data_IF_636786096695
#
_entry.id   IF_636786096695
#
_cell.length_a   1.000
_cell.length_b   1.000
_cell.length_c   1.000
_cell.angle_alpha   90.00
_cell.angle_beta   90.00
_cell.angle_gamma   90.00
#
_symmetry.space_group_name_H-M   'P 1'
#
loop_
_entity.id
_entity.type
_entity.pdbx_description
1 polymer ?
#
# COMPACT_ATOMS: atom_id res chain seq x y z
N UNK A 1 0.82 19.98 -17.37
CA UNK A 1 0.43 20.81 -16.32
C UNK A 1 -0.82 19.86 -15.57
N UNK A 2 -1.88 19.73 -15.79
CA UNK A 2 -2.83 19.13 -15.55
C UNK A 2 -2.56 17.15 -14.79
N UNK A 3 -2.06 16.64 -16.11
CA UNK A 3 -1.37 15.58 -15.82
C UNK A 3 -0.39 15.24 -14.28
N UNK A 4 0.63 16.44 -14.43
CA UNK A 4 1.69 16.10 -13.34
C UNK A 4 1.02 16.79 -12.24
N UNK A 5 -0.53 16.92 -11.83
CA UNK A 5 -1.40 17.72 -10.77
C UNK A 5 -1.66 16.59 -10.65
N UNK A 6 -2.33 15.58 -11.15
CA UNK A 6 -3.13 14.77 -10.79
C UNK A 6 -1.82 13.17 -10.47
N UNK A 7 -0.63 13.61 -10.92
CA UNK A 7 0.45 12.08 -10.80
C UNK A 7 0.53 12.27 -8.78
N UNK A 8 0.78 14.17 -8.87
CA UNK A 8 1.17 13.70 -6.98
C UNK A 8 0.00 13.78 -6.43
N UNK A 9 -1.43 14.06 -6.61
CA UNK A 9 -2.37 13.31 -6.05
C UNK A 9 -3.07 11.80 -5.47
N UNK A 10 -1.97 11.09 -6.55
CA UNK A 10 -2.59 9.62 -6.57
C UNK A 10 -1.89 8.85 -5.00
N UNK A 11 -2.17 8.52 -4.04
CA UNK A 11 -2.11 7.31 -3.37
C UNK A 11 -1.64 6.17 -3.35
N UNK A 12 -1.00 5.66 -3.12
CA UNK A 12 -0.61 3.93 -3.97
C UNK A 12 0.23 3.56 -2.58
N UNK A 13 -1.01 2.22 -1.97
CA UNK A 13 -0.46 1.73 -0.80
C UNK A 13 -0.35 -0.01 -0.73
N UNK A 14 0.56 -0.52 0.24
CA UNK A 14 0.84 -1.57 -0.19
C UNK A 14 0.48 -2.16 1.46
N UNK A 15 -0.49 -2.28 1.54
CA UNK A 15 -0.77 -3.22 3.10
C UNK A 15 0.03 -4.30 3.54
N UNK A 16 0.98 -4.76 2.97
CA UNK A 16 1.98 -5.80 3.46
C UNK A 16 3.41 -5.65 2.91
N UNK A 17 3.74 -4.59 3.36
CA UNK A 17 4.80 -3.86 2.26
C UNK A 17 6.35 -4.94 2.29
N UNK A 18 6.75 -5.36 2.96
CA UNK A 18 7.80 -6.34 3.65
C UNK A 18 8.56 -4.96 4.15
N UNK A 19 9.84 -5.19 3.02
CA UNK A 19 10.87 -4.37 2.75
C UNK A 19 10.89 -3.01 1.31
N UNK A 20 9.31 -3.35 1.25
CA UNK A 20 8.87 -2.03 0.52
C UNK A 20 9.39 -2.48 -1.32
N UNK A 21 9.42 -3.64 -1.62
CA UNK A 21 10.10 -3.97 -3.29
C UNK A 21 8.68 -3.41 -4.09
N UNK A 22 7.55 -3.56 -3.98
CA UNK A 22 6.55 -2.77 -5.14
C UNK A 22 6.61 -1.52 -4.73
N UNK A 23 6.21 -0.75 -3.78
CA UNK A 23 6.55 0.90 -3.54
C UNK A 23 7.58 1.51 -3.58
N UNK A 24 9.15 0.44 -4.13
CA UNK A 24 10.19 1.39 -5.11
C UNK A 24 9.66 0.94 -6.26
N UNK A 25 9.27 0.36 -6.66
CA UNK A 25 8.49 0.05 -8.20
C UNK A 25 7.48 1.20 -8.52
N UNK A 26 6.78 1.55 -7.51
CA UNK A 26 5.80 2.48 -7.59
C UNK A 26 6.42 3.83 -7.69
N UNK A 27 6.76 4.05 -6.98
CA UNK A 27 8.37 5.31 -7.21
C UNK A 27 8.60 5.35 -8.30
N UNK A 28 9.64 4.17 -8.47
CA UNK A 28 10.37 4.08 -10.24
C UNK A 28 9.15 4.53 -11.16
N UNK A 29 8.22 3.94 -11.44
CA UNK A 29 7.04 4.39 -12.30
C UNK A 29 7.03 5.72 -11.89
N UNK A 30 6.70 6.58 -11.02
CA UNK A 30 6.12 7.88 -10.93
C UNK A 30 7.06 8.89 -11.12
N UNK A 31 8.51 8.72 -10.90
CA UNK A 31 9.69 9.33 -11.00
C UNK A 31 9.36 9.40 -12.54
N UNK A 32 9.55 8.41 -13.47
CA UNK A 32 9.97 7.95 -14.86
C UNK A 32 8.67 8.98 -15.37
N UNK A 33 7.39 9.02 -15.10
CA UNK A 33 6.24 9.98 -15.33
C UNK A 33 6.41 11.51 -15.28
N UNK A 34 7.07 11.96 -14.04
CA UNK A 34 7.92 12.90 -14.17
C UNK A 34 8.47 13.33 -15.09
N UNK A 35 9.77 12.31 -15.71
CA UNK A 35 10.65 12.92 -15.91
C UNK A 35 10.22 13.23 -17.97
N UNK A 36 9.61 12.01 -18.17
CA UNK A 36 8.38 12.10 -19.42
C UNK A 36 7.72 13.45 -19.34
N UNK A 37 7.35 14.02 -18.83
CA UNK A 37 6.25 15.26 -18.46
C UNK A 37 7.48 16.66 -18.87
N UNK A 38 8.15 16.07 -18.59
CA UNK A 38 9.61 17.56 -18.07
C UNK A 38 10.45 17.56 -19.92
N UNK A 39 10.58 16.21 -19.99
CA UNK A 39 11.08 15.56 -21.93
C UNK A 39 10.07 16.41 -22.78
N UNK A 40 8.74 16.29 -22.53
CA UNK A 40 7.99 16.84 -23.04
C UNK A 40 7.60 18.21 -22.82
N UNK A 41 7.91 18.92 -21.91
CA UNK A 41 7.58 20.62 -21.61
C UNK A 41 9.44 21.09 -22.46
N UNK A 42 10.06 20.61 -22.35
CA UNK A 42 11.43 21.00 -22.67
C UNK A 42 11.45 21.15 -24.56
N UNK A 43 10.48 19.72 -24.79
CA UNK A 43 10.50 19.54 -26.37
C UNK A 43 9.39 20.89 -27.16
N UNK A 44 8.34 21.03 -26.47
CA UNK A 44 7.44 22.22 -26.64
C UNK A 44 7.39 23.78 -26.66
N UNK A 45 8.14 23.56 -25.29
CA UNK A 45 8.66 25.17 -24.58
C UNK A 45 9.86 25.43 -24.76
N UNK A 46 10.65 24.52 -25.84
CA UNK A 46 12.27 25.28 -25.85
C UNK A 46 12.90 25.56 -25.38
N UNK A 47 12.86 25.10 -23.33
CA UNK A 47 13.99 25.22 -22.30
C UNK A 47 12.54 24.63 -20.78
N UNK A 48 13.59 23.82 -20.36
CA UNK A 48 13.07 22.74 -19.41
C UNK A 48 13.64 23.67 -18.34
N UNK A 49 12.35 23.69 -17.18
CA UNK A 49 12.21 23.66 -15.84
C UNK A 49 12.21 22.30 -15.27
N UNK A 50 13.10 21.81 -15.11
CA UNK A 50 13.07 20.55 -14.34
C UNK A 50 12.20 21.11 -13.37
N UNK A 51 11.40 20.05 -12.44
CA UNK A 51 10.64 20.11 -10.72
C UNK A 51 11.34 19.80 -9.98
N UNK A 52 11.99 20.84 -9.08
CA UNK A 52 12.88 20.42 -8.19
C UNK A 52 12.57 20.00 -7.44
N UNK A 53 12.90 18.35 -6.68
CA UNK A 53 12.90 17.93 -5.67
C UNK A 53 11.39 16.86 -6.03
N UNK A 54 10.80 16.45 -6.92
CA UNK A 54 9.67 15.86 -7.48
C UNK A 54 10.20 14.31 -6.54
N UNK A 55 11.48 13.77 -6.67
CA UNK A 55 11.13 12.34 -5.80
C UNK A 55 10.69 12.40 -4.40
N UNK A 56 11.21 13.32 -3.59
CA UNK A 56 10.04 13.88 -1.85
C UNK A 56 9.09 13.61 -2.06
N UNK A 57 8.54 14.86 -3.08
CA UNK A 57 7.29 14.54 -3.12
C UNK A 57 6.42 13.91 -3.77
N UNK A 58 7.37 13.36 -3.97
CA UNK A 58 6.71 11.88 -4.66
C UNK A 58 6.66 10.78 -3.08
N UNK A 59 7.27 10.67 -2.56
CA UNK A 59 7.92 10.07 -1.40
C UNK A 59 6.98 10.32 -0.20
N UNK A 60 6.65 12.16 -0.08
CA UNK A 60 5.88 12.11 0.89
C UNK A 60 4.22 12.05 0.80
N UNK A 61 3.59 12.04 -0.60
CA UNK A 61 2.42 12.27 -0.77
C UNK A 61 1.68 10.87 -1.32
N UNK A 62 2.47 10.13 -2.18
CA UNK A 62 2.21 9.28 -2.75
C UNK A 62 2.45 7.77 -2.78
N UNK A 63 3.13 7.66 -1.84
CA UNK A 63 3.84 6.25 -1.51
C UNK A 63 3.53 5.90 0.01
N UNK A 64 2.38 4.80 0.25
CA UNK A 64 2.21 4.31 1.77
C UNK A 64 2.27 2.90 1.78
N UNK A 65 2.70 2.42 3.08
CA UNK A 65 2.76 1.03 3.06
C UNK A 65 3.03 0.72 5.09
N UNK A 66 2.21 -0.65 5.00
CA UNK A 66 2.24 -0.95 6.35
C UNK A 66 2.63 -2.46 6.38
N UNK A 67 3.79 -3.17 7.38
CA UNK A 67 3.83 -4.46 7.76
C UNK A 67 3.60 -4.81 8.71
N UNK A 68 3.61 -6.04 9.27
CA UNK A 68 3.72 -6.14 10.93
C UNK A 68 5.09 -6.34 11.42
N UNK A 69 6.08 -6.48 10.85
CA UNK A 69 7.68 -6.32 11.24
C UNK A 69 8.26 -5.21 10.82
N UNK A 70 8.70 -4.65 12.06
CA UNK A 70 9.56 -3.38 12.25
C UNK A 70 10.77 -3.56 11.53
N UNK A 71 11.24 -4.26 11.41
CA UNK A 71 12.95 -4.65 10.64
C UNK A 71 12.61 -4.29 9.34
N UNK A 72 11.26 -5.01 8.87
CA UNK A 72 11.06 -4.58 7.48
C UNK A 72 10.59 -3.69 7.15
N UNK A 73 9.76 -2.26 7.77
CA UNK A 73 9.04 -1.40 7.78
C UNK A 73 10.87 -0.25 7.52
N UNK A 74 11.51 -0.37 8.84
CA UNK A 74 12.73 0.50 8.61
C UNK A 74 13.87 -0.23 7.17
N UNK A 75 13.52 -1.35 6.60
CA UNK A 75 14.38 -1.81 5.56
C UNK A 75 13.44 -0.86 4.39
N UNK A 76 12.15 -0.97 4.39
CA UNK A 76 11.28 -0.69 3.27
C UNK A 76 11.54 1.14 3.98
N UNK A 77 11.35 2.11 4.28
CA UNK A 77 11.97 3.34 4.68
C UNK A 77 13.65 3.79 4.12
N UNK A 78 14.38 2.71 4.81
CA UNK A 78 15.56 3.09 4.10
C UNK A 78 15.62 2.47 2.92
N UNK A 79 15.37 1.58 1.87
CA UNK A 79 15.26 1.29 0.34
C UNK A 79 14.51 2.69 -0.02
N UNK A 80 13.70 2.78 -0.03
CA UNK A 80 13.07 4.17 -0.35
C UNK A 80 13.57 5.46 -0.33
N UNK A 81 14.33 5.43 0.73
CA UNK A 81 15.42 6.94 0.90
C UNK A 81 16.05 6.89 -0.09
N UNK A 82 16.95 5.67 0.04
CA UNK A 82 18.28 5.27 -0.82
C UNK A 82 17.83 5.69 -2.39
N UNK A 83 16.69 5.54 -2.77
CA UNK A 83 16.44 6.13 -4.12
C UNK A 83 16.24 7.06 -5.03
N UNK A 84 16.33 8.30 -3.70
CA UNK A 84 16.02 9.99 -3.67
C UNK A 84 17.17 10.37 -3.05
N UNK A 85 18.12 9.82 -2.30
CA UNK A 85 19.00 10.30 -1.50
C UNK A 85 19.95 10.98 -2.79
N UNK A 86 20.10 12.72 -2.19
CA UNK A 86 20.76 13.35 -3.13
C UNK A 86 21.95 14.10 -2.05
N UNK A 87 23.51 14.15 -2.50
CA UNK A 87 24.37 14.82 -1.60
C UNK A 87 24.26 16.59 -0.86
N UNK A 88 24.10 16.43 0.44
CA UNK A 88 23.77 17.16 1.84
C UNK A 88 22.83 17.68 1.83
N UNK A 89 21.66 16.74 1.52
CA UNK A 89 20.44 16.78 2.14
C UNK A 89 19.74 15.78 2.79
N UNK A 90 19.06 16.56 3.55
CA UNK A 90 18.16 15.86 4.88
C UNK A 90 17.25 14.37 4.00
N UNK A 91 17.50 13.68 4.77
CA UNK A 91 16.43 12.49 5.28
C UNK A 91 14.95 13.03 5.20
N UNK A 92 13.88 12.68 4.37
CA UNK A 92 12.49 12.54 4.45
C UNK A 92 12.66 11.82 5.72
N UNK A 93 11.48 11.94 7.04
CA UNK A 93 11.32 11.37 7.61
C UNK A 93 9.80 10.44 7.04
N UNK A 94 9.87 9.02 6.72
CA UNK A 94 8.85 8.32 6.08
C UNK A 94 7.85 7.62 7.17
N UNK A 95 8.08 8.28 8.56
CA UNK A 95 7.04 7.60 9.46
C UNK A 95 5.64 7.58 9.26
N UNK A 96 5.12 9.08 8.64
CA UNK A 96 4.13 9.24 7.99
C UNK A 96 3.17 8.48 7.49
N UNK A 97 4.06 7.91 6.85
CA UNK A 97 3.71 7.23 4.97
C UNK A 97 3.89 5.42 5.12
N UNK A 98 5.13 5.39 6.15
CA UNK A 98 5.69 3.92 6.16
C UNK A 98 5.40 3.73 7.75
N UNK A 99 4.74 2.75 8.06
CA UNK A 99 3.73 2.20 9.41
C UNK A 99 4.10 0.84 10.00
N UNK A 100 4.47 0.60 10.83
CA UNK A 100 4.41 -0.77 11.59
C UNK A 100 3.13 -1.20 12.03
N UNK A 101 2.19 -2.17 11.99
CA UNK A 101 1.08 -2.72 12.45
C UNK A 101 0.71 -3.92 11.87
N UNK A 102 -0.31 -4.23 12.54
CA UNK A 102 -1.20 -5.39 12.06
C UNK A 102 -2.50 -4.86 10.91
N UNK A 103 -2.20 -4.84 9.61
CA UNK A 103 -3.15 -4.77 8.69
C UNK A 103 -4.46 -4.92 8.39
N UNK A 104 -4.84 -6.08 9.10
CA UNK A 104 -6.11 -6.99 8.81
C UNK A 104 -6.90 -6.53 10.39
N UNK A 105 -6.26 -6.38 11.64
CA UNK A 105 -6.65 -6.23 13.28
C UNK A 105 -6.39 -4.92 13.60
N UNK A 106 -7.43 -4.40 14.19
CA UNK A 106 -7.25 -2.60 14.77
C UNK A 106 -7.86 -3.62 16.04
N UNK A 107 -8.01 -4.49 16.64
CA UNK A 107 -8.24 -4.68 17.96
C UNK A 107 -7.10 -4.61 19.02
N UNK A 108 -6.92 -3.84 19.97
CA UNK A 108 -5.62 -4.21 20.80
C UNK A 108 -6.06 -5.19 21.46
N UNK A 109 -7.01 -5.72 22.32
CA UNK A 109 -7.68 -7.02 22.59
C UNK A 109 -7.08 -8.05 21.89
N UNK A 110 -6.90 -8.28 20.53
CA UNK A 110 -6.11 -9.14 19.75
C UNK A 110 -4.85 -9.21 19.16
N UNK A 111 -4.53 -7.77 18.61
CA UNK A 111 -3.14 -7.65 18.01
C UNK A 111 -2.00 -6.44 18.74
N UNK A 112 -2.78 -6.25 20.46
CA UNK A 112 -1.96 -5.59 21.36
C UNK A 112 -1.72 -4.47 20.83
N UNK A 113 -0.15 -3.85 20.81
CA UNK A 113 0.58 -2.67 20.20
C UNK A 113 0.49 -3.06 18.62
N UNK A 114 0.51 -3.90 18.17
CA UNK A 114 -0.06 -3.98 16.37
C UNK A 114 -0.96 -3.82 16.15
N UNK A 115 -2.41 -3.45 16.82
CA UNK A 115 -3.54 -2.58 16.29
C UNK A 115 -3.67 -1.69 15.65
N UNK A 116 -4.08 -1.59 13.98
CA UNK A 116 -3.96 -1.26 13.55
C UNK A 116 -5.18 -0.42 12.93
N UNK A 117 -5.39 1.09 13.00
CA UNK A 117 -7.06 1.66 12.49
C UNK A 117 -6.35 2.54 11.59
N UNK A 118 -6.61 2.02 10.45
CA UNK A 118 -6.23 2.39 8.87
C UNK A 118 -6.61 3.94 8.88
N UNK A 119 -7.90 4.73 8.83
CA UNK A 119 -7.95 5.93 9.32
C UNK A 119 -8.20 6.55 10.29
N UNK A 120 -7.24 6.35 11.21
CA UNK A 120 -6.67 7.11 12.16
C UNK A 120 -5.06 7.34 11.73
N UNK A 121 -4.51 6.85 11.48
CA UNK A 121 -3.21 6.14 11.07
C UNK A 121 -2.80 6.92 9.53
N UNK A 122 -4.06 7.24 8.47
CA UNK A 122 -3.49 8.08 7.35
C UNK A 122 -4.90 9.00 6.90
N UNK A 123 -5.35 9.76 7.68
CA UNK A 123 -7.02 10.73 8.13
C UNK A 123 -6.55 11.39 6.93
N UNK A 124 -5.71 11.83 6.52
CA UNK A 124 -5.89 12.80 5.24
C UNK A 124 -5.92 11.80 3.67
N UNK A 125 -6.08 10.66 3.91
CA UNK A 125 -6.22 9.41 2.72
C UNK A 125 -7.67 9.12 2.89
N UNK A 126 -8.18 8.92 4.21
CA UNK A 126 -10.07 8.45 3.97
C UNK A 126 -10.41 9.42 4.04
N UNK A 127 -10.02 11.17 4.46
CA UNK A 127 -11.19 11.89 4.09
C UNK A 127 -11.13 11.77 2.72
N UNK A 128 -10.24 11.82 1.74
CA UNK A 128 -10.94 11.47 0.27
C UNK A 128 -11.90 10.08 0.07
N UNK A 129 -11.78 9.13 0.72
CA UNK A 129 -12.44 8.94 0.77
C UNK A 129 -11.97 6.82 0.14
N UNK A 130 -10.44 6.69 0.83
CA UNK A 130 -9.47 5.94 0.36
C UNK A 130 -8.12 5.74 -0.11
N UNK A 131 -7.38 4.50 -0.67
CA UNK A 131 -6.04 5.17 -1.60
C UNK A 131 -6.56 4.76 -3.28
N UNK A 132 -5.96 5.86 -3.83
CA UNK A 132 -6.20 5.26 -5.49
C UNK A 132 -5.93 4.02 -6.11
N UNK A 133 -4.97 3.39 -5.57
CA UNK A 133 -4.30 2.01 -5.56
C UNK A 133 -3.66 1.27 -4.55
N UNK A 134 -3.79 0.18 -5.02
CA UNK A 134 -3.68 -1.12 -3.67
C UNK A 134 -2.82 -1.82 -3.88
N UNK A 135 -2.37 -2.12 -4.12
CA UNK A 135 -0.76 -3.11 -4.86
C UNK A 135 0.03 -3.67 -3.76
N UNK A 136 0.23 -5.14 -3.86
CA UNK A 136 1.19 -5.90 -2.70
C UNK A 136 1.06 -7.27 -3.39
N UNK A 137 2.19 -8.06 -2.39
CA UNK A 137 2.44 -9.11 -3.15
C UNK A 137 2.10 -9.78 -0.93
N UNK A 138 0.61 -9.80 -0.62
CA UNK A 138 0.39 -10.31 0.89
C UNK A 138 1.01 -11.54 0.88
N UNK A 139 1.21 -11.92 2.46
CA UNK A 139 1.76 -13.46 3.39
C UNK A 139 0.62 -14.43 2.43
N UNK A 140 1.58 -15.85 2.33
CA UNK A 140 0.60 -16.59 1.67
C UNK A 140 0.78 -17.70 3.36
N UNK A 141 0.58 -17.25 4.36
CA UNK A 141 0.23 -18.38 5.77
C UNK A 141 -1.06 -18.84 5.47
N UNK A 142 -0.72 -20.05 5.82
CA UNK A 142 -1.81 -21.37 6.02
C UNK A 142 -2.74 -21.13 7.27
N UNK A 143 -4.25 -21.55 7.27
CA UNK A 143 -5.04 -21.00 8.35
C UNK A 143 -5.06 -21.92 9.57
N UNK A 144 -3.83 -22.70 9.53
CA UNK A 144 -3.46 -23.24 10.88
C UNK A 144 -2.36 -22.70 11.86
N UNK A 145 -1.55 -22.13 11.21
CA UNK A 145 -1.09 -21.01 11.46
C UNK A 145 -1.24 -19.76 12.14
N UNK A 146 -2.76 -19.47 12.46
CA UNK A 146 -3.03 -18.23 12.73
C UNK A 146 -4.32 -18.50 13.57
N UNK A 147 -4.69 -19.82 14.37
CA UNK A 147 -6.22 -20.18 14.97
C UNK A 147 -6.46 -18.95 15.98
N UNK A 148 -5.72 -18.11 16.11
CA UNK A 148 -5.59 -17.69 17.69
C UNK A 148 -6.63 -15.95 17.50
N UNK A 149 -6.59 -15.56 15.88
CA UNK A 149 -7.10 -14.44 15.22
C UNK A 149 -8.42 -14.63 14.74
N UNK A 150 -8.56 -16.23 14.27
CA UNK A 150 -10.00 -16.69 13.74
C UNK A 150 -11.15 -15.96 13.97
N UNK A 151 -11.23 -16.11 15.78
CA UNK A 151 -12.79 -15.37 16.25
C UNK A 151 -13.16 -13.88 15.72
N UNK A 152 -11.62 -13.30 15.71
CA UNK A 152 -11.28 -12.04 14.64
C UNK A 152 -12.10 -11.36 13.21
N UNK A 153 -11.52 -12.16 13.09
CA UNK A 153 -11.44 -13.06 11.23
C UNK A 153 -13.25 -12.76 11.27
N UNK A 154 -13.83 -14.34 11.63
CA UNK A 154 -15.06 -14.11 11.63
C UNK A 154 -16.36 -13.30 11.64
N UNK A 155 -15.65 -12.57 13.01
CA UNK A 155 -16.87 -11.20 13.35
C UNK A 155 -16.56 -10.21 12.05
N UNK A 156 -15.23 -9.77 11.87
CA UNK A 156 -15.10 -8.63 11.14
C UNK A 156 -14.85 -8.65 9.58
N UNK A 157 -14.73 -10.21 8.97
CA UNK A 157 -14.67 -10.37 7.11
C UNK A 157 -15.62 -11.19 6.71
N UNK A 158 -16.37 -10.31 5.46
CA UNK A 158 -17.42 -10.92 4.71
C UNK A 158 -16.78 -12.32 4.11
N UNK A 159 -15.54 -12.31 3.68
CA UNK A 159 -14.87 -13.49 3.10
C UNK A 159 -14.75 -14.47 3.85
N UNK A 160 -14.55 -14.88 5.00
CA UNK A 160 -14.48 -15.68 6.17
C UNK A 160 -14.99 -16.93 5.80
N UNK A 161 -13.38 -18.02 5.93
CA UNK A 161 -14.22 -19.09 6.01
C UNK A 161 -12.98 -19.99 6.75
N UNK A 162 -13.33 -20.90 7.74
CA UNK A 162 -12.67 -21.84 8.81
C UNK A 162 -11.12 -22.35 8.45
N UNK A 163 -10.90 -22.48 6.59
CA UNK A 163 -9.95 -23.31 5.91
C UNK A 163 -9.42 -22.04 5.00
N UNK A 164 -9.70 -21.09 4.73
CA UNK A 164 -9.41 -19.82 3.98
C UNK A 164 -7.59 -19.56 4.41
N UNK A 165 -6.88 -19.40 3.78
CA UNK A 165 -5.23 -18.63 4.16
C UNK A 165 -5.14 -17.72 3.98
N UNK A 166 -4.62 -16.90 4.73
CA UNK A 166 -4.62 -15.10 5.17
C UNK A 166 -4.23 -14.46 4.07
N UNK A 167 -4.08 -14.58 3.16
CA UNK A 167 -3.92 -13.94 2.06
C UNK A 167 -5.63 -13.26 1.48
N UNK A 168 -6.18 -14.53 1.92
CA UNK A 168 -7.91 -13.75 1.71
C UNK A 168 -8.53 -12.58 2.03
N UNK A 169 -7.99 -12.63 3.49
CA UNK A 169 -8.17 -11.12 4.08
C UNK A 169 -7.63 -10.05 3.62
N UNK A 170 -6.51 -10.47 2.80
CA UNK A 170 -6.06 -9.24 2.77
C UNK A 170 -6.66 -8.62 1.33
N UNK A 171 -7.23 -9.59 0.21
CA UNK A 171 -7.96 -8.99 -0.66
C UNK A 171 -9.20 -8.56 0.09
N UNK A 172 -10.09 -8.64 0.79
CA UNK A 172 -10.92 -7.69 1.20
C UNK A 172 -10.35 -6.52 1.72
N UNK A 173 -9.45 -6.97 2.76
CA UNK A 173 -9.14 -5.72 3.30
C UNK A 173 -8.84 -4.44 2.13
N UNK A 174 -7.94 -4.90 1.37
CA UNK A 174 -7.41 -4.07 0.17
C UNK A 174 -8.68 -3.45 0.08
N UNK A 175 -9.41 -4.24 -1.04
CA UNK A 175 -10.65 -3.86 -1.75
C UNK A 175 -11.37 -2.40 -0.60
N UNK A 176 -11.36 -2.64 0.64
CA UNK A 176 -12.23 -1.89 1.81
C UNK A 176 -10.96 -0.65 1.75
N UNK A 177 -9.96 -0.82 1.18
CA UNK A 177 -9.14 0.41 1.53
C UNK A 177 -8.86 1.41 0.67
N UNK A 178 -9.78 0.92 -0.62
CA UNK A 178 -9.25 2.03 -1.91
C UNK A 178 -10.92 2.76 -1.88
N UNK A 179 -10.71 3.81 -2.79
CA UNK A 179 -11.98 4.73 -2.51
C UNK A 179 -12.72 4.58 -4.30
N UNK A 180 -13.67 4.70 -4.45
CA UNK A 180 -14.43 4.75 -4.97
C UNK A 180 -14.22 4.11 -6.75
N UNK A 181 -12.90 4.79 -7.05
CA UNK A 181 -12.17 4.83 -8.05
C UNK A 181 -10.97 3.86 -8.18
N UNK A 182 -10.98 3.58 -6.95
CA UNK A 182 -9.13 2.99 -6.79
C UNK A 182 -9.34 1.93 -7.47
N UNK A 183 -7.48 1.48 -7.85
CA UNK A 183 -7.56 0.08 -8.64
C UNK A 183 -6.48 -0.68 -7.75
N UNK A 184 -7.07 -2.11 -7.58
CA UNK A 184 -6.55 -3.48 -7.24
C UNK A 184 -5.78 -4.13 -7.59
N UNK A 185 -4.69 -4.71 -7.38
CA UNK A 185 -3.91 -5.66 -7.81
C UNK A 185 -2.48 -5.72 -6.60
N UNK A 186 -2.99 -7.36 -6.70
CA UNK A 186 -2.26 -8.36 -5.86
C UNK A 186 -1.49 -9.74 -6.61
N UNK A 187 -0.66 -9.97 -6.28
CA UNK A 187 0.19 -11.25 -6.86
C UNK A 187 -0.22 -12.24 -5.75
N UNK A 188 -1.17 -12.87 -6.15
CA UNK A 188 -1.85 -13.96 -5.35
C UNK A 188 -2.07 -14.99 -6.08
N UNK A 189 -2.18 -16.37 -4.89
CA UNK A 189 -2.23 -17.94 -5.14
C UNK A 189 -3.41 -18.19 -6.17
N UNK A 190 -3.82 -18.43 -7.22
CA UNK A 190 -5.05 -18.41 -7.90
C UNK A 190 -6.18 -19.68 -7.27
N UNK A 191 -5.72 -20.05 -6.67
CA UNK A 191 -6.37 -21.65 -5.65
C UNK A 191 -7.84 -20.80 -5.18
N UNK A 192 -8.08 -19.65 -4.79
CA UNK A 192 -8.75 -19.18 -4.23
C UNK A 192 -10.37 -19.22 -5.30
N UNK A 193 -9.95 -19.25 -6.65
CA UNK A 193 -10.94 -19.17 -7.78
C UNK A 193 -11.67 -20.01 -7.89
N UNK A 194 -11.07 -21.55 -7.59
CA UNK A 194 -11.87 -22.56 -7.86
C UNK A 194 -11.93 -23.35 -6.71
N UNK A 195 -11.30 -23.36 -5.40
CA UNK A 195 -11.72 -23.84 -4.27
C UNK A 195 -12.46 -23.54 -3.52
N UNK A 196 -13.23 -24.21 -2.77
CA UNK A 196 -14.75 -24.06 -2.36
C UNK A 196 -14.60 -23.39 -1.01
N UNK A 197 -13.87 -23.06 -0.23
CA UNK A 197 -13.34 -21.79 0.50
C UNK A 197 -13.46 -20.22 -0.08
N UNK A 198 -13.10 -20.42 -1.19
CA UNK A 198 -13.24 -19.29 -2.47
C UNK A 198 -14.40 -18.80 -2.27
N UNK A 199 -15.48 -19.15 -2.23
CA UNK A 199 -16.87 -19.04 -2.28
C UNK A 199 -16.93 -17.14 -1.74
N UNK A 200 -16.80 -17.46 -0.51
CA UNK A 200 -17.09 -15.65 -0.09
C UNK A 200 -16.27 -14.55 -0.94
N UNK A 201 -14.87 -14.72 -0.67
CA UNK A 201 -13.82 -13.40 -1.13
C UNK A 201 -14.41 -13.30 -2.83
N UNK A 202 -14.87 -14.59 -3.54
CA UNK A 202 -15.56 -14.03 -4.70
C UNK A 202 -16.54 -13.53 -4.74
N UNK A 203 -17.75 -13.58 -4.18
CA UNK A 203 -18.71 -12.15 -3.76
C UNK A 203 -18.34 -10.83 -3.30
N UNK A 204 -17.00 -11.22 -2.41
CA UNK A 204 -16.41 -9.64 -1.92
C UNK A 204 -15.79 -9.40 -3.41
N UNK A 205 -15.18 -9.69 -4.26
CA UNK A 205 -14.96 -9.24 -5.35
C UNK A 205 -15.87 -8.53 -6.44
N UNK A 206 -16.71 -9.00 -6.66
CA UNK A 206 -17.95 -8.88 -7.42
C UNK A 206 -19.15 -7.12 -7.31
#
# INVERSE_FOLDING_TARGET
>A
DQYRAWLLQLTICDPACGSGAFLNQALNFLIAEHTYIDELKTKVLGGGLQFPDIENTILENNIFGVDLNEESVEIAKLSLWLRTAQPRRKLNDLSSNIKCGNSLIDSKTVAGDKAFHWETQFPQVFERGGFDVVIGNPPYVRQELFKEIKPFLEKNYKCYNSIADLYTYFIEKGINLMNENGLFSFILPNKFLKATYGKNIRKVIK
#
